data_IF_514271033740
#
_entry.id   IF_514271033740
#
_cell.length_a   1.000
_cell.length_b   1.000
_cell.length_c   1.000
_cell.angle_alpha   90.00
_cell.angle_beta   90.00
_cell.angle_gamma   90.00
#
_symmetry.space_group_name_H-M   'P 1'
#
loop_
_entity.id
_entity.type
_entity.pdbx_description
1 polymer ?
#
# COMPACT_ATOMS: atom_id res chain seq x y z
N UNK A 1 14.50 -9.96 17.67
CA UNK A 1 12.55 -9.91 17.21
C UNK A 1 12.05 -10.91 16.51
N UNK A 2 10.39 -11.08 17.37
CA UNK A 2 9.95 -12.19 17.41
C UNK A 2 9.57 -12.44 15.23
N UNK A 3 9.81 -13.58 14.82
CA UNK A 3 9.21 -13.99 13.26
C UNK A 3 7.82 -13.17 12.89
N UNK A 4 7.06 -13.22 13.80
CA UNK A 4 5.66 -12.58 13.86
C UNK A 4 5.75 -10.88 13.85
N UNK A 5 6.80 -10.50 13.99
CA UNK A 5 6.65 -9.05 14.20
C UNK A 5 7.69 -8.27 13.04
N UNK A 6 8.24 -9.21 12.48
CA UNK A 6 8.85 -8.88 11.04
C UNK A 6 8.09 -8.90 9.85
N UNK A 7 7.24 -10.14 10.30
CA UNK A 7 6.45 -10.36 8.63
C UNK A 7 5.47 -9.08 8.90
N UNK A 8 4.91 -8.72 10.25
CA UNK A 8 3.50 -7.28 10.03
C UNK A 8 4.81 -5.86 9.61
N UNK A 9 5.91 -5.77 9.72
CA UNK A 9 6.79 -5.08 9.20
C UNK A 9 7.42 -5.22 7.80
N UNK A 10 6.98 -6.28 7.23
CA UNK A 10 6.96 -6.10 6.08
C UNK A 10 5.65 -5.94 5.29
N UNK A 11 4.72 -6.77 6.19
CA UNK A 11 2.84 -6.13 5.76
C UNK A 11 2.43 -4.55 5.67
N UNK A 12 3.52 -4.29 6.69
CA UNK A 12 3.35 -2.62 6.56
C UNK A 12 4.07 -1.58 5.53
N UNK A 13 5.43 -2.53 5.43
CA UNK A 13 6.26 -1.42 4.34
C UNK A 13 5.61 -2.17 2.84
N UNK A 14 5.11 -3.05 2.58
CA UNK A 14 4.26 -3.54 1.04
C UNK A 14 2.64 -2.60 0.93
N UNK A 15 2.18 -2.73 2.53
CA UNK A 15 1.07 -1.94 2.20
C UNK A 15 1.41 -0.23 1.75
N UNK A 16 2.54 0.18 2.32
CA UNK A 16 2.89 1.90 2.25
C UNK A 16 3.42 1.76 1.20
N UNK A 17 4.03 0.69 0.38
CA UNK A 17 4.07 0.61 -1.57
C UNK A 17 3.07 1.09 -2.22
N UNK A 18 2.08 0.07 -1.72
CA UNK A 18 0.50 0.40 -2.38
C UNK A 18 -0.17 1.72 -2.49
N UNK A 19 0.55 2.41 -1.40
CA UNK A 19 -0.44 3.71 -0.96
C UNK A 19 0.09 4.84 -1.81
N UNK A 20 1.58 4.40 -2.34
CA UNK A 20 2.33 5.13 -2.85
C UNK A 20 2.48 5.40 -4.24
N UNK A 21 1.23 4.54 -4.70
CA UNK A 21 0.50 4.40 -6.31
C UNK A 21 -0.50 5.74 -6.27
N UNK A 22 -0.69 6.25 -5.37
CA UNK A 22 -1.20 7.75 -5.76
C UNK A 22 -0.89 8.74 -5.61
N UNK A 23 0.50 8.90 -5.53
CA UNK A 23 1.69 9.79 -5.46
C UNK A 23 1.39 10.65 -7.15
N UNK A 24 1.75 11.70 -7.18
CA UNK A 24 1.70 12.85 -8.38
C UNK A 24 2.75 12.01 -9.78
N UNK A 25 3.80 11.51 -9.35
CA UNK A 25 4.52 10.60 -10.15
C UNK A 25 4.15 9.88 -10.86
N UNK A 26 3.60 8.82 -9.94
CA UNK A 26 3.13 7.60 -10.35
C UNK A 26 1.73 7.73 -11.49
N UNK A 27 0.80 8.22 -10.61
CA UNK A 27 -0.10 8.79 -11.62
C UNK A 27 -0.02 9.67 -12.68
N UNK A 28 1.28 10.30 -12.97
CA UNK A 28 1.67 10.81 -14.45
C UNK A 28 2.38 9.69 -14.75
N UNK A 29 2.80 8.67 -14.64
CA UNK A 29 3.37 7.82 -15.44
C UNK A 29 2.47 7.02 -15.89
N UNK A 30 1.12 6.97 -15.39
CA UNK A 30 0.12 5.97 -16.02
C UNK A 30 -0.25 7.09 -16.74
N UNK A 31 -0.58 8.03 -16.64
CA UNK A 31 -1.08 9.20 -17.77
C UNK A 31 -0.16 9.10 -19.17
N UNK A 32 0.72 8.79 -18.94
CA UNK A 32 1.44 8.53 -20.21
C UNK A 32 1.20 7.05 -20.56
N UNK A 33 0.40 5.96 -20.27
CA UNK A 33 -0.19 5.14 -21.10
C UNK A 33 -1.39 5.46 -21.97
N UNK A 34 -1.99 6.74 -21.68
CA UNK A 34 -3.36 6.62 -22.56
C UNK A 34 -2.56 7.97 -24.33
N UNK A 35 -1.53 7.97 -23.92
CA UNK A 35 -0.21 8.06 -25.31
C UNK A 35 -0.02 6.94 -26.17
N UNK A 36 -0.12 6.12 -25.47
CA UNK A 36 -0.03 4.51 -26.65
C UNK A 36 -0.89 4.41 -27.59
N UNK A 37 -2.26 5.05 -27.26
CA UNK A 37 -3.44 5.17 -28.93
C UNK A 37 -3.88 3.51 -28.42
N UNK A 38 -4.63 3.26 -26.63
CA UNK A 38 -4.94 1.98 -26.60
C UNK A 38 -6.11 2.88 -25.45
N UNK A 39 -7.36 3.00 -26.25
CA UNK A 39 -9.08 3.64 -25.95
C UNK A 39 -8.62 2.97 -24.48
N UNK A 40 -9.61 3.44 -23.34
CA UNK A 40 -9.67 3.50 -22.04
C UNK A 40 -8.36 2.98 -21.11
N UNK A 41 -7.46 2.59 -21.59
CA UNK A 41 -6.22 1.96 -21.06
C UNK A 41 -5.46 2.53 -19.69
N UNK A 42 -5.57 3.72 -19.90
CA UNK A 42 -5.35 4.38 -18.64
C UNK A 42 -6.51 4.84 -17.52
N UNK A 43 -7.47 5.17 -18.35
CA UNK A 43 -8.64 5.09 -16.95
C UNK A 43 -9.07 4.01 -16.35
N UNK A 44 -8.52 2.53 -16.72
CA UNK A 44 -8.60 1.02 -16.54
C UNK A 44 -7.16 1.36 -15.15
N UNK A 45 -5.96 1.62 -15.83
CA UNK A 45 -5.06 1.81 -14.82
C UNK A 45 -5.15 2.77 -13.70
N UNK A 46 -5.93 3.44 -13.77
CA UNK A 46 -5.90 4.39 -12.82
C UNK A 46 -7.10 3.98 -12.17
N UNK A 47 -8.01 3.45 -12.11
CA UNK A 47 -9.15 2.56 -11.87
C UNK A 47 -8.69 1.36 -10.43
N UNK A 48 -7.80 0.81 -11.17
CA UNK A 48 -7.24 -0.28 -10.79
C UNK A 48 -6.01 -0.01 -9.43
N UNK A 49 -4.71 1.57 -9.89
CA UNK A 49 -4.37 1.87 -9.21
C UNK A 49 -4.87 2.60 -7.65
N UNK A 50 -6.16 3.54 -7.99
CA UNK A 50 -6.81 3.58 -6.54
C UNK A 50 -7.37 2.19 -5.60
N UNK A 51 -8.07 1.59 -6.29
CA UNK A 51 -8.29 0.17 -5.41
C UNK A 51 -7.27 -0.35 -4.93
N UNK A 52 -5.98 -0.87 -5.55
CA UNK A 52 -5.01 -1.12 -5.04
C UNK A 52 -3.94 -0.61 -3.94
N UNK A 53 -4.44 1.11 -3.67
CA UNK A 53 -4.00 2.05 -2.81
C UNK A 53 -4.75 1.80 -1.99
N UNK A 54 -6.48 1.76 -1.87
CA UNK A 54 -7.45 1.56 -0.82
C UNK A 54 -6.91 0.50 -0.04
N UNK A 55 -6.68 -0.72 -0.47
CA UNK A 55 -6.57 -2.11 -0.03
C UNK A 55 -5.00 -2.11 0.69
N UNK A 56 -4.13 -1.02 -0.07
CA UNK A 56 -2.36 -1.02 0.85
C UNK A 56 -3.28 -0.01 2.17
N UNK A 57 -3.89 0.85 1.89
CA UNK A 57 -4.53 1.54 3.63
C UNK A 57 -5.27 0.93 4.53
N UNK A 58 -5.81 0.22 4.24
CA UNK A 58 -6.03 -0.62 5.09
C UNK A 58 -5.47 -2.07 5.60
N UNK A 59 -4.29 -2.58 4.68
CA UNK A 59 -3.24 -3.63 5.37
C UNK A 59 -2.61 -2.81 6.32
N UNK A 60 -2.27 -1.70 5.60
CA UNK A 60 -1.20 -0.52 6.75
C UNK A 60 -1.99 -0.29 7.58
N UNK A 61 -2.87 0.31 8.16
CA UNK A 61 -3.42 0.42 9.67
C UNK A 61 -3.97 -0.88 10.10
N UNK A 62 -3.88 -2.10 9.58
CA UNK A 62 -3.94 -3.11 10.18
C UNK A 62 -3.07 -3.66 11.28
N UNK A 63 -1.93 -3.89 10.34
CA UNK A 63 -0.51 -4.04 10.28
C UNK A 63 0.06 -2.95 11.44
N UNK A 64 -0.39 -1.85 11.24
CA UNK A 64 0.41 -0.75 11.85
C UNK A 64 -0.35 -1.15 13.68
N UNK A 65 -1.94 -1.24 14.00
CA UNK A 65 -2.46 -1.61 14.88
C UNK A 65 -1.61 -2.83 15.53
N UNK A 66 -1.93 -4.11 15.13
CA UNK A 66 -1.01 -5.40 15.31
C UNK A 66 0.16 -5.15 16.04
N UNK A 67 0.89 -4.18 15.10
CA UNK A 67 2.79 -3.85 15.80
C UNK A 67 2.73 -3.07 17.21
N UNK A 68 1.67 -1.73 17.28
CA UNK A 68 1.59 -1.36 18.58
C UNK A 68 1.14 -2.30 19.41
N UNK A 69 -0.23 -3.42 19.56
CA UNK A 69 -0.70 -3.54 20.40
C UNK A 69 0.81 -4.67 20.99
N UNK A 70 1.21 -5.37 19.78
CA UNK A 70 2.27 -6.32 20.13
C UNK A 70 3.46 -6.06 21.17
N UNK A 71 3.96 -4.32 20.70
CA UNK A 71 4.63 -3.73 21.84
C UNK A 71 4.15 -3.37 23.10
N UNK A 72 3.30 -3.06 23.41
CA UNK A 72 2.95 -2.59 24.21
C UNK A 72 2.74 -4.12 25.03
N UNK A 73 2.07 -5.40 24.59
CA UNK A 73 2.42 -6.72 25.90
C UNK A 73 3.76 -6.95 25.74
N UNK A 74 4.68 -6.86 25.16
CA UNK A 74 6.20 -6.63 25.63
C UNK A 74 6.60 -6.50 26.79
N UNK A 75 5.76 -4.90 26.97
CA UNK A 75 6.33 -4.14 28.19
C UNK A 75 6.11 -4.37 29.63
N UNK A 76 4.21 -4.92 29.71
CA UNK A 76 4.26 -5.49 30.67
C UNK A 76 4.35 -6.79 31.15
N UNK A 77 5.53 -7.43 30.83
CA UNK A 77 5.67 -8.90 30.82
C UNK A 77 7.34 -8.78 31.55
#
# INVERSE_FOLDING_TARGET
>A
MKNTDLKFIYSALGAFMLVLLQTEPFQNAIGFSNLMGIPYLGDILFAISRLLSFIGVIVFIVSAIKLILNNFKKEQS
#
